data_IF_275700048827
#
_entry.id   IF_275700048827
#
_cell.length_a   1.000
_cell.length_b   1.000
_cell.length_c   1.000
_cell.angle_alpha   90.00
_cell.angle_beta   90.00
_cell.angle_gamma   90.00
#
_symmetry.space_group_name_H-M   'P 1'
#
loop_
_entity.id
_entity.type
_entity.pdbx_description
1 polymer ?
#
# COMPACT_ATOMS: atom_id res chain seq x y z
N UNK A 1 9.26 -21.81 -5.49
CA UNK A 1 8.79 -21.35 -5.68
C UNK A 1 8.41 -20.41 -4.96
N UNK A 2 8.66 -19.64 -5.18
CA UNK A 2 8.26 -18.50 -4.25
C UNK A 2 7.58 -18.37 -4.92
N UNK A 3 6.19 -17.82 -4.41
CA UNK A 3 5.19 -17.45 -4.88
C UNK A 3 4.87 -16.59 -4.42
N UNK A 4 4.73 -15.34 -5.93
CA UNK A 4 4.95 -14.06 -5.55
C UNK A 4 3.70 -13.93 -4.77
N UNK A 5 3.66 -13.53 -3.24
CA UNK A 5 2.42 -13.35 -2.71
C UNK A 5 2.29 -11.71 -3.00
N UNK A 6 2.86 -11.06 -3.37
CA UNK A 6 2.57 -9.35 -3.92
C UNK A 6 1.73 -9.31 -5.33
N UNK A 7 1.16 -8.25 -5.45
CA UNK A 7 0.45 -8.06 -6.69
C UNK A 7 2.31 -7.19 -7.12
N UNK A 8 2.19 -6.86 -8.46
CA UNK A 8 3.21 -6.39 -9.61
C UNK A 8 3.27 -4.67 -8.71
N UNK A 9 1.86 -4.16 -8.31
CA UNK A 9 2.23 -3.15 -8.01
C UNK A 9 2.55 -2.81 -6.77
N UNK A 10 2.38 -3.64 -5.85
CA UNK A 10 2.75 -4.13 -4.11
C UNK A 10 4.34 -4.00 -4.26
N UNK A 11 4.98 -4.95 -5.36
CA UNK A 11 6.29 -5.18 -5.08
C UNK A 11 6.98 -3.64 -5.78
N UNK A 12 6.21 -3.20 -6.55
CA UNK A 12 6.81 -1.76 -6.81
C UNK A 12 6.94 -0.44 -5.53
N UNK A 13 5.46 -0.68 -4.72
CA UNK A 13 5.60 -0.17 -3.54
C UNK A 13 6.89 -0.56 -2.61
N UNK A 14 7.32 -1.93 -2.62
CA UNK A 14 8.49 -2.72 -1.08
C UNK A 14 10.07 -1.99 -2.60
N UNK A 15 9.92 -1.97 -3.60
CA UNK A 15 11.33 -1.38 -4.28
C UNK A 15 11.46 0.17 -3.67
N UNK A 16 10.18 1.01 -4.12
CA UNK A 16 10.31 2.88 -3.59
C UNK A 16 10.23 2.77 -2.53
N UNK A 17 9.96 2.20 -1.58
CA UNK A 17 10.60 2.11 -0.21
C UNK A 17 11.99 2.28 0.00
N UNK A 18 12.22 0.75 -0.45
CA UNK A 18 13.84 0.98 -0.78
C UNK A 18 14.39 2.42 -1.36
N UNK A 19 14.04 2.34 -2.32
CA UNK A 19 14.13 3.67 -2.78
C UNK A 19 14.06 5.13 -2.37
N UNK A 20 13.47 5.44 -1.57
CA UNK A 20 13.34 6.35 -0.11
C UNK A 20 13.90 6.17 0.52
N UNK A 21 14.41 5.44 1.24
CA UNK A 21 15.20 4.64 2.47
C UNK A 21 16.82 5.11 2.00
N UNK A 22 17.03 4.95 0.58
CA UNK A 22 18.51 5.40 0.24
C UNK A 22 18.12 6.51 -0.07
N UNK A 23 17.14 7.83 -0.72
CA UNK A 23 17.00 8.93 -1.05
C UNK A 23 17.28 9.51 0.63
N UNK A 24 16.96 9.03 1.49
CA UNK A 24 17.19 9.73 3.09
C UNK A 24 17.89 9.40 3.63
N UNK A 25 19.05 8.58 2.77
CA UNK A 25 20.09 7.96 3.78
C UNK A 25 20.01 7.44 4.92
N UNK A 26 19.37 6.44 5.26
CA UNK A 26 18.75 5.57 6.43
C UNK A 26 19.22 4.30 5.77
N UNK A 27 19.58 3.58 6.80
CA UNK A 27 20.47 2.30 6.86
C UNK A 27 18.79 0.98 6.62
N UNK A 28 17.84 1.70 6.67
CA UNK A 28 16.67 0.35 6.98
C UNK A 28 15.67 0.86 6.50
N UNK A 29 14.38 -0.12 6.27
CA UNK A 29 13.43 0.03 5.50
C UNK A 29 12.41 0.00 6.59
N UNK A 30 11.90 0.86 7.03
CA UNK A 30 10.87 1.18 7.98
C UNK A 30 9.41 1.50 7.32
N UNK A 31 8.45 1.38 8.28
CA UNK A 31 6.77 2.14 7.89
C UNK A 31 6.65 3.23 7.25
N UNK A 32 7.81 4.20 7.49
CA UNK A 32 7.41 5.75 7.06
C UNK A 32 8.69 4.89 5.67
N UNK A 33 8.82 4.25 5.08
CA UNK A 33 9.62 4.35 3.98
C UNK A 33 8.68 3.10 3.18
N UNK A 34 8.02 2.59 3.86
CA UNK A 34 6.76 1.82 2.99
C UNK A 34 5.50 3.04 2.85
N UNK A 35 5.37 3.74 3.66
CA UNK A 35 4.43 4.73 3.30
C UNK A 35 4.43 5.95 2.38
N UNK A 36 6.28 6.05 1.90
CA UNK A 36 6.41 6.94 0.98
C UNK A 36 6.16 6.24 -0.49
N UNK A 37 6.50 4.67 -0.12
CA UNK A 37 6.61 4.10 -1.54
C UNK A 37 5.17 3.90 -1.97
N UNK A 38 4.05 3.73 -1.00
CA UNK A 38 2.60 3.33 -1.25
C UNK A 38 2.22 5.25 -1.90
N UNK A 39 3.02 6.00 -1.24
CA UNK A 39 2.49 7.49 -2.01
C UNK A 39 2.95 7.64 -3.58
N UNK A 40 4.12 7.01 -3.59
CA UNK A 40 4.99 6.75 -4.80
C UNK A 40 4.33 5.79 -6.54
N UNK A 41 4.07 5.26 -5.70
CA UNK A 41 3.31 4.27 -7.11
C UNK A 41 1.77 4.49 -6.99
N UNK A 42 2.07 5.37 -8.23
CA UNK A 42 0.84 6.37 -8.43
C UNK A 42 -0.67 5.48 -8.57
N UNK A 43 -0.47 4.07 -9.38
CA UNK A 43 -1.57 3.75 -9.82
C UNK A 43 -2.42 3.21 -9.30
N UNK A 44 -1.84 2.32 -7.73
CA UNK A 44 -2.68 1.55 -6.87
C UNK A 44 -3.56 2.47 -5.72
N UNK A 45 -4.62 1.72 -5.14
CA UNK A 45 -5.64 2.32 -4.68
C UNK A 45 -4.88 3.14 -3.23
N UNK A 46 -4.05 2.51 -2.70
CA UNK A 46 -3.26 3.19 -1.66
C UNK A 46 -2.87 4.51 -2.01
N UNK A 47 -2.71 4.73 -3.73
CA UNK A 47 -2.07 6.08 -3.51
C UNK A 47 -3.40 7.34 -3.78
N UNK A 48 -4.65 6.58 -4.41
CA UNK A 48 -5.56 7.42 -4.25
C UNK A 48 -5.89 7.47 -3.20
N UNK A 49 -5.95 7.12 -2.08
CA UNK A 49 -6.66 7.39 -1.42
C UNK A 49 -6.15 8.37 -0.34
N UNK A 50 -4.60 7.95 -0.38
CA UNK A 50 -3.13 9.02 0.41
C UNK A 50 -3.62 10.38 -0.22
N UNK A 51 -3.83 10.64 -1.45
CA UNK A 51 -3.97 11.69 -2.36
C UNK A 51 -5.39 12.29 -1.96
N UNK A 52 -6.31 11.35 -1.66
CA UNK A 52 -7.50 12.32 -1.46
C UNK A 52 -7.85 12.80 -0.06
N UNK A 53 -6.82 12.13 0.61
CA UNK A 53 -6.59 12.82 2.37
C UNK A 53 -5.57 13.48 2.32
N UNK A 54 -5.14 14.28 0.74
CA UNK A 54 -4.13 15.09 1.18
C UNK A 54 -2.93 15.15 1.62
N UNK A 55 -2.39 13.55 1.85
CA UNK A 55 -1.13 13.11 1.84
C UNK A 55 0.10 13.11 0.47
N UNK A 56 0.94 13.93 0.84
CA UNK A 56 1.82 13.88 -0.52
C UNK A 56 3.32 13.26 0.40
N UNK A 57 4.02 13.15 -0.69
CA UNK A 57 5.38 13.03 -0.75
C UNK A 57 6.22 13.95 -0.18
N UNK A 58 5.88 15.03 -0.37
CA UNK A 58 6.82 16.21 0.54
C UNK A 58 6.36 16.37 2.07
N UNK A 59 4.78 16.28 2.09
CA UNK A 59 4.57 16.12 3.67
C UNK A 59 5.43 15.26 4.68
N UNK A 60 5.52 14.06 3.99
CA UNK A 60 5.62 12.58 4.80
C UNK A 60 7.30 12.72 4.78
N UNK A 61 8.20 13.52 3.61
CA UNK A 61 9.57 13.99 3.86
C UNK A 61 9.62 14.71 4.77
N UNK A 62 8.89 15.86 4.63
CA UNK A 62 9.19 17.09 5.69
C UNK A 62 9.16 16.91 7.22
N UNK A 63 7.90 15.56 7.58
CA UNK A 63 7.73 15.82 8.95
C UNK A 63 8.86 14.23 9.33
N UNK A 64 9.27 13.27 8.38
CA UNK A 64 10.34 12.36 8.36
C UNK A 64 12.00 13.28 8.99
N UNK A 65 12.25 14.02 8.32
CA UNK A 65 13.80 14.74 8.32
C UNK A 65 13.31 15.70 9.61
N UNK A 66 12.07 15.96 9.83
CA UNK A 66 12.32 16.95 11.82
C UNK A 66 12.04 15.52 12.47
N UNK A 67 11.69 14.60 12.04
CA UNK A 67 11.32 13.81 13.45
C UNK A 67 12.83 12.62 13.62
N UNK A 68 13.56 12.24 12.55
CA UNK A 68 14.22 11.19 12.34
C UNK A 68 15.77 11.71 11.91
N UNK A 69 15.28 12.64 11.12
CA UNK A 69 16.56 13.28 10.39
C UNK A 69 16.92 12.48 8.82
N UNK A 70 18.43 13.38 8.73
CA UNK A 70 18.24 12.78 7.24
C UNK A 70 19.89 11.76 7.46
N UNK A 71 19.77 10.62 6.59
CA UNK A 71 21.60 10.01 6.46
C UNK A 71 22.33 11.00 5.52
N UNK A 72 23.18 9.98 4.91
CA UNK A 72 23.95 10.10 3.90
C UNK A 72 22.94 9.47 2.61
N UNK A 73 22.66 9.98 1.82
CA UNK A 73 22.09 9.76 0.91
C UNK A 73 22.61 8.66 -0.21
N UNK A 74 22.14 8.20 -0.77
CA UNK A 74 22.55 7.20 -1.84
C UNK A 74 23.06 5.52 -1.58
N UNK A 75 23.03 5.21 0.14
CA UNK A 75 23.64 4.18 0.55
C UNK A 75 22.15 2.92 0.53
N UNK A 76 22.58 1.80 -0.02
CA UNK A 76 21.40 0.92 -0.20
C UNK A 76 21.03 0.53 1.36
N UNK A 77 19.86 0.87 2.48
CA UNK A 77 19.51 0.17 3.41
C UNK A 77 19.98 -1.55 3.44
N UNK A 78 21.14 -1.51 4.14
CA UNK A 78 21.75 -2.82 4.48
C UNK A 78 20.73 -3.60 5.32
N UNK A 79 20.55 -2.86 6.24
CA UNK A 79 19.10 -3.60 7.72
C UNK A 79 18.20 -4.33 7.04
N UNK A 80 17.67 -4.36 5.88
CA UNK A 80 16.59 -4.50 5.75
C UNK A 80 15.18 -4.25 6.21
N UNK A 81 14.02 -4.92 6.26
CA UNK A 81 12.54 -4.25 7.09
C UNK A 81 13.04 -3.95 8.46
N UNK A 82 12.69 -3.24 8.88
CA UNK A 82 12.59 -2.90 10.35
C UNK A 82 11.67 -4.08 10.79
N UNK A 83 11.67 -4.48 12.40
CA UNK A 83 10.33 -5.27 13.07
C UNK A 83 8.79 -4.53 12.81
N UNK A 84 8.91 -3.48 12.55
CA UNK A 84 7.54 -2.71 12.99
C UNK A 84 6.94 -2.86 11.16
N UNK A 85 8.05 -2.46 10.12
CA UNK A 85 7.82 -2.82 8.36
C UNK A 85 7.28 -4.16 8.64
N UNK A 86 8.10 -4.87 8.94
CA UNK A 86 7.52 -6.79 9.08
C UNK A 86 6.33 -6.93 9.47
N UNK A 87 5.80 -6.43 11.04
CA UNK A 87 4.39 -6.45 11.22
C UNK A 87 3.02 -6.09 10.12
N UNK A 88 3.87 -4.55 9.56
CA UNK A 88 2.64 -4.13 9.07
C UNK A 88 2.38 -5.18 7.92
N UNK A 89 3.54 -5.46 7.15
CA UNK A 89 3.95 -6.51 6.29
C UNK A 89 3.02 -8.14 6.52
N UNK A 90 3.00 -8.41 7.78
CA UNK A 90 2.34 -9.64 7.90
C UNK A 90 0.83 -9.04 8.25
N UNK A 91 0.65 -8.07 8.83
CA UNK A 91 -1.03 -7.31 8.98
C UNK A 91 -1.63 -7.11 7.08
N UNK A 92 -1.22 -7.08 6.82
CA UNK A 92 -1.46 -6.66 5.53
C UNK A 92 -1.62 -8.21 4.83
N UNK A 93 -0.96 -9.35 4.82
CA UNK A 93 -1.40 -10.75 4.39
C UNK A 93 -2.51 -10.90 5.11
N UNK A 94 -2.92 -10.51 6.06
CA UNK A 94 -4.03 -11.02 7.03
C UNK A 94 -5.18 -9.66 6.40
N UNK A 95 -5.01 -9.01 5.86
CA UNK A 95 -6.23 -8.52 5.07
C UNK A 95 -6.55 -9.28 3.89
N UNK A 96 -5.48 -9.15 3.23
CA UNK A 96 -5.72 -9.51 2.17
C UNK A 96 -6.57 -10.82 1.78
N UNK A 97 -5.83 -11.83 3.09
CA UNK A 97 -7.11 -13.09 3.09
C UNK A 97 -8.05 -13.50 3.85
N UNK A 98 -8.40 -11.77 4.49
CA UNK A 98 -9.98 -11.56 5.15
C UNK A 98 -10.60 -11.55 3.95
N UNK A 99 -9.97 -10.23 2.87
CA UNK A 99 -10.83 -9.56 1.89
C UNK A 99 -10.97 -10.61 0.58
N UNK A 100 -10.17 -11.65 0.31
CA UNK A 100 -10.18 -12.36 -0.71
C UNK A 100 -10.87 -13.89 -0.51
N UNK A 101 -10.44 -14.24 1.22
CA UNK A 101 -11.27 -15.38 1.40
C UNK A 101 -12.80 -15.41 2.00
N UNK A 102 -13.04 -14.31 1.71
CA UNK A 102 -14.23 -14.32 1.60
C UNK A 102 -15.07 -15.52 1.11
N UNK A 103 -16.12 -15.26 1.33
CA UNK A 103 -17.40 -16.16 0.91
C UNK A 103 -17.15 -16.34 -0.89
N UNK A 104 -16.74 -15.45 -1.46
CA UNK A 104 -17.18 -15.73 -2.45
C UNK A 104 -15.50 -16.45 -3.09
N UNK A 105 -16.18 -17.34 -3.25
CA UNK A 105 -14.80 -18.21 -4.24
C UNK A 105 -14.30 -17.78 -4.72
N UNK A 106 -13.94 -16.55 -5.04
CA UNK A 106 -12.77 -16.16 -6.10
C UNK A 106 -11.74 -16.56 -5.31
N UNK A 107 -11.93 -16.60 -4.00
CA UNK A 107 -10.41 -16.57 -3.22
C UNK A 107 -9.42 -17.66 -4.02
N UNK A 108 -10.72 -18.88 -4.29
CA UNK A 108 -9.75 -19.82 -4.55
C UNK A 108 -9.04 -19.86 -5.77
N UNK A 109 -8.61 -18.34 -6.51
CA UNK A 109 -8.39 -18.99 -7.48
C UNK A 109 -6.93 -17.77 -7.44
N UNK A 110 -6.48 -18.14 -6.27
CA UNK A 110 -5.49 -17.53 -5.63
C UNK A 110 -5.35 -16.09 -5.83
N UNK A 111 -6.19 -15.60 -5.22
CA UNK A 111 -6.63 -13.97 -5.25
C UNK A 111 -5.83 -13.51 -4.10
N UNK A 112 -5.22 -14.10 -3.31
CA UNK A 112 -4.90 -13.59 -1.67
C UNK A 112 -3.76 -12.94 -1.87
N UNK A 113 -3.45 -12.45 -3.34
CA UNK A 113 -2.20 -11.58 -3.46
C UNK A 113 -2.26 -10.04 -2.49
N UNK A 114 -1.68 -9.39 -2.07
CA UNK A 114 -1.16 -8.68 -1.33
C UNK A 114 -0.90 -7.21 -2.46
N UNK A 115 -1.97 -6.53 -1.79
CA UNK A 115 -1.92 -5.56 -3.28
C UNK A 115 -1.71 -4.24 -2.04
N UNK A 116 -1.55 -3.00 -2.82
CA UNK A 116 -1.19 -2.10 -2.26
C UNK A 116 -2.20 -0.91 -0.96
N UNK A 117 -3.65 -1.70 -1.01
CA UNK A 117 -4.72 -1.39 -0.54
C UNK A 117 -4.11 -2.50 0.73
N UNK A 118 -3.87 -3.51 0.67
CA UNK A 118 -3.59 -4.25 1.81
C UNK A 118 -2.39 -3.61 3.00
N UNK A 119 -1.35 -3.55 1.87
CA UNK A 119 -0.45 -2.87 2.73
C UNK A 119 -0.67 -1.29 3.35
N UNK A 120 -1.33 -0.35 2.92
CA UNK A 120 -1.69 0.68 3.14
C UNK A 120 -2.83 0.37 4.70
N UNK A 121 -3.44 -1.04 4.38
CA UNK A 121 -4.54 -0.75 5.59
C UNK A 121 -3.45 -1.61 6.83
N UNK A 122 -1.81 -2.53 6.40
CA UNK A 122 -1.66 -2.69 7.45
C UNK A 122 -1.17 -2.12 8.50
N UNK A 123 -0.64 -0.92 7.78
CA UNK A 123 0.11 0.40 8.09
C UNK A 123 -0.53 0.88 8.66
N UNK A 124 -1.85 1.01 8.50
CA UNK A 124 -3.06 1.89 9.23
C UNK A 124 -3.40 0.86 11.01
N UNK A 125 -3.29 -0.63 10.51
CA UNK A 125 -3.85 -1.68 11.66
C UNK A 125 -2.49 -1.56 12.69
N UNK A 126 -1.25 -1.48 12.30
CA UNK A 126 -0.33 -1.98 13.32
C UNK A 126 0.08 -0.58 14.16
N UNK A 127 -0.60 -0.14 15.10
CA UNK A 127 -0.78 0.85 16.12
C UNK A 127 0.68 1.63 16.33
N UNK A 128 1.73 1.09 16.27
CA UNK A 128 2.65 1.64 16.57
C UNK A 128 3.75 2.04 15.53
N UNK A 129 3.81 2.10 14.70
CA UNK A 129 4.44 2.26 13.63
C UNK A 129 4.45 3.76 13.05
N UNK A 130 5.83 3.99 12.80
CA UNK A 130 6.17 5.73 12.47
C UNK A 130 5.35 5.97 11.32
N UNK A 131 4.89 5.22 10.09
CA UNK A 131 3.96 5.97 8.75
C UNK A 131 2.43 6.26 9.60
N UNK A 132 2.29 5.26 10.82
CA UNK A 132 1.20 5.83 11.10
C UNK A 132 1.28 7.21 11.57
N UNK A 133 2.25 7.52 12.50
CA UNK A 133 2.70 8.48 13.23
C UNK A 133 2.66 9.76 12.53
N UNK A 134 3.39 9.56 11.21
CA UNK A 134 3.53 10.64 10.47
C UNK A 134 2.33 11.24 9.93
N UNK A 135 0.94 9.87 9.45
CA UNK A 135 -0.28 10.05 8.84
C UNK A 135 -1.12 11.22 10.43
N UNK A 136 -0.82 11.02 11.72
CA UNK A 136 -1.74 11.60 12.43
C UNK A 136 -1.19 12.87 12.71
N UNK A 137 0.45 13.31 11.97
CA UNK A 137 0.72 14.61 12.11
C UNK A 137 0.69 15.34 11.11
N UNK A 138 0.42 14.63 10.37
CA UNK A 138 0.09 15.45 8.82
C UNK A 138 -1.96 15.62 9.01
N UNK A 139 -2.22 15.29 9.91
CA UNK A 139 -4.06 15.46 9.89
C UNK A 139 -4.65 14.17 9.83
N UNK A 140 -4.53 13.48 9.76
CA UNK A 140 -5.36 11.94 8.75
C UNK A 140 -5.50 11.38 9.90
N UNK A 141 -6.66 10.81 10.18
CA UNK A 141 -7.50 9.80 10.81
C UNK A 141 -7.64 8.36 10.67
N UNK A 142 -6.35 7.62 11.40
CA UNK A 142 -6.23 6.01 10.88
C UNK A 142 -7.77 5.53 9.97
N UNK A 143 -8.53 5.45 11.48
CA UNK A 143 -9.87 4.68 11.27
C UNK A 143 -10.55 5.36 9.88
N UNK A 144 -10.56 6.66 9.39
CA UNK A 144 -11.49 7.31 8.40
C UNK A 144 -11.08 6.67 7.42
N UNK A 145 -9.32 6.87 7.28
CA UNK A 145 -8.69 6.51 5.73
C UNK A 145 -8.68 4.83 5.82
N UNK A 146 -8.86 3.97 6.84
CA UNK A 146 -9.08 2.52 6.65
C UNK A 146 -10.83 2.21 6.12
N UNK A 147 -11.30 3.39 6.03
CA UNK A 147 -12.68 2.77 5.80
C UNK A 147 -13.12 3.21 4.54
N UNK A 148 -11.91 4.55 3.93
CA UNK A 148 -11.81 4.86 2.65
C UNK A 148 -11.22 3.75 1.76
N UNK A 149 -10.17 3.03 2.53
CA UNK A 149 -9.91 2.02 1.58
C UNK A 149 -10.79 0.61 1.56
N UNK A 150 -11.48 0.01 2.51
CA UNK A 150 -11.81 -0.76 2.89
C UNK A 150 -13.41 -0.10 1.39
N UNK A 151 -13.74 1.11 1.37
CA UNK A 151 -14.70 1.80 0.32
C UNK A 151 -14.26 1.56 -0.86
N UNK A 152 -13.10 1.49 -1.48
CA UNK A 152 -12.44 1.43 -2.54
C UNK A 152 -12.07 0.50 -3.27
N UNK A 153 -12.08 -1.06 -2.27
CA UNK A 153 -12.09 -2.16 -2.57
C UNK A 153 -13.14 -2.93 -2.76
N UNK A 154 -14.02 -2.37 -2.15
CA UNK A 154 -15.75 -3.09 -2.12
C UNK A 154 -16.46 -2.42 -3.67
N UNK A 155 -15.81 -0.98 -4.05
CA UNK A 155 -16.32 -0.60 -5.04
C UNK A 155 -15.83 -0.89 -6.86
N UNK A 156 -14.54 -1.93 -6.14
CA UNK A 156 -13.95 -2.55 -6.93
C UNK A 156 -14.80 -3.70 -7.95
N UNK A 157 -14.90 -3.83 -9.36
CA UNK A 157 -15.57 -4.64 -9.83
C UNK A 157 -14.88 -5.99 -9.42
N UNK A 158 -15.87 -6.94 -9.45
CA UNK A 158 -14.56 -8.36 -9.04
C UNK A 158 -13.68 -8.80 -10.20
N UNK A 159 -14.81 -8.61 -11.23
CA UNK A 159 -14.29 -9.17 -12.66
C UNK A 159 -12.90 -8.18 -12.90
N UNK A 160 -12.88 -7.08 -12.36
CA UNK A 160 -11.08 -6.69 -12.60
C UNK A 160 -10.12 -7.45 -12.60
N UNK A 161 -10.95 -8.18 -10.74
CA UNK A 161 -9.64 -8.88 -10.64
C UNK A 161 -9.12 -9.90 -11.24
N UNK A 162 -10.11 -10.65 -12.00
CA UNK A 162 -9.84 -11.36 -13.13
C UNK A 162 -9.16 -10.91 -13.92
N UNK A 163 -9.19 -9.81 -14.30
CA UNK A 163 -8.68 -9.62 -15.84
C UNK A 163 -9.65 -9.40 -16.65
N UNK A 164 -9.50 -9.29 -17.18
CA UNK A 164 -10.60 -9.34 -18.18
C UNK A 164 -11.10 -8.48 -18.75
N UNK A 165 -11.37 -8.47 -19.17
CA UNK A 165 -12.56 -8.46 -19.72
C UNK A 165 -12.61 -7.56 -20.32
N UNK A 166 -13.56 -7.28 -20.18
CA UNK A 166 -14.17 -6.70 -20.77
C UNK A 166 -14.86 -6.33 -21.20
N UNK A 167 -15.26 -6.32 -21.79
CA UNK A 167 -16.20 -6.34 -22.19
C UNK A 167 -16.86 -5.48 -23.39
N UNK A 168 -17.02 -5.57 -23.34
CA UNK A 168 -17.73 -4.92 -23.93
C UNK A 168 -18.69 -4.65 -24.46
N UNK A 169 -19.29 -4.73 -24.26
CA UNK A 169 -20.12 -4.57 -24.25
C UNK A 169 -20.53 -3.81 -25.18
N UNK A 170 -21.09 -3.53 -25.52
CA UNK A 170 -21.68 -3.39 -26.29
C UNK A 170 -22.20 -3.32 -26.87
N UNK A 171 -21.98 -3.36 -27.27
CA UNK A 171 -22.37 -3.52 -28.53
C UNK A 171 -23.56 -3.12 -28.42
N UNK A 172 -23.91 -3.24 -28.22
CA UNK A 172 -24.27 -3.15 -28.80
C UNK A 172 -25.14 -2.70 -29.73
N UNK A 173 -25.17 -2.50 -29.08
CA UNK A 173 -26.39 -2.06 -29.52
C UNK A 173 -27.21 -2.09 -30.65
N UNK A 174 -27.08 -2.02 -30.62
CA UNK A 174 -27.31 -1.67 -30.77
C UNK A 174 -28.07 -1.57 -32.32
N UNK A 175 -28.16 -1.92 -31.95
CA UNK A 175 -28.91 -1.30 -32.99
C UNK A 175 -29.85 -1.51 -33.36
N UNK A 176 -29.83 -1.09 -33.77
CA UNK A 176 -30.19 -0.96 -34.20
C UNK A 176 -30.66 -0.73 -35.13
#
# INVERSE_FOLDING_TARGET
MSENKFTPRAEEVLRLSQEAAEDLGHGYVGSEHLLLGLIREEEGIAHRVLSEFGVTDEMVCSVLQRSVGKGVSGAAPSQGLTPRAKSVIELAVGESHRMGGGDSGASRMGSSAIGTAHLLMGLLREGGNMGLRILRTVGVDPNKMYSAVLKKLNDMPRAAAGGASAPNREAGKKNK
#
